data_IF_702871782799
#
_entry.id   IF_702871782799
#
_cell.length_a   1.000
_cell.length_b   1.000
_cell.length_c   1.000
_cell.angle_alpha   90.00
_cell.angle_beta   90.00
_cell.angle_gamma   90.00
#
_symmetry.space_group_name_H-M   'P 1'
#
loop_
_entity.id
_entity.type
_entity.pdbx_description
1 polymer ?
#
# COMPACT_ATOMS: atom_id res chain seq x y z
N UNK A 1 32.85 -20.18 26.20
CA UNK A 1 32.33 -19.81 24.82
C UNK A 1 32.92 -19.59 23.60
N UNK A 2 33.08 -20.46 22.41
CA UNK A 2 34.41 -20.23 21.27
C UNK A 2 33.69 -18.69 20.83
N UNK A 3 35.26 -17.92 20.47
CA UNK A 3 34.65 -16.58 20.35
C UNK A 3 34.13 -16.02 18.74
N UNK A 4 33.86 -17.43 17.68
CA UNK A 4 33.05 -16.93 16.22
C UNK A 4 32.14 -17.50 16.99
N UNK A 5 31.23 -18.35 18.14
CA UNK A 5 30.13 -18.39 18.46
C UNK A 5 28.83 -17.09 18.94
N UNK A 6 30.35 -15.88 19.58
CA UNK A 6 29.90 -14.70 19.96
C UNK A 6 29.70 -13.86 18.36
N UNK A 7 30.62 -14.09 17.99
CA UNK A 7 30.32 -13.33 16.55
C UNK A 7 29.24 -13.44 15.94
N UNK A 8 29.16 -14.50 15.65
CA UNK A 8 27.82 -14.67 14.92
C UNK A 8 26.46 -14.41 15.80
N UNK A 9 26.46 -14.74 17.16
CA UNK A 9 25.60 -14.35 17.88
C UNK A 9 25.09 -12.66 17.87
N UNK A 10 26.36 -11.90 17.41
CA UNK A 10 26.46 -11.12 17.30
C UNK A 10 25.76 -10.05 16.32
N UNK A 11 26.16 -10.77 14.81
CA UNK A 11 25.76 -10.48 14.08
C UNK A 11 24.09 -10.79 13.58
N UNK A 12 23.30 -11.51 13.99
CA UNK A 12 22.35 -12.12 14.13
C UNK A 12 21.55 -11.16 14.76
N UNK A 13 22.13 -10.97 16.20
CA UNK A 13 20.84 -9.85 16.70
C UNK A 13 21.06 -8.94 16.18
N UNK A 14 21.94 -8.28 15.68
CA UNK A 14 21.69 -7.11 14.75
C UNK A 14 21.29 -7.25 13.80
N UNK A 15 21.07 -8.55 12.82
CA UNK A 15 20.24 -8.55 11.87
C UNK A 15 18.67 -8.16 12.07
N UNK A 16 18.39 -9.19 13.59
CA UNK A 16 16.96 -8.98 13.83
C UNK A 16 16.39 -8.15 14.24
N UNK A 17 17.30 -7.07 14.49
CA UNK A 17 16.96 -5.69 14.83
C UNK A 17 16.75 -4.62 14.22
N UNK A 18 17.47 -4.95 13.03
CA UNK A 18 17.45 -4.15 11.32
C UNK A 18 15.45 -4.46 10.73
N UNK A 19 15.18 -5.86 11.32
CA UNK A 19 14.11 -6.25 10.37
C UNK A 19 12.66 -5.70 11.13
N UNK A 20 13.31 -5.97 12.89
CA UNK A 20 12.24 -5.18 13.49
C UNK A 20 11.95 -3.62 13.55
N UNK A 21 13.06 -2.76 12.78
CA UNK A 21 12.85 -1.48 12.60
C UNK A 21 12.34 -1.13 11.27
N UNK A 22 12.12 -2.31 10.30
CA UNK A 22 11.94 -2.14 8.71
C UNK A 22 10.55 -2.59 8.83
N UNK A 23 10.29 -3.67 9.61
CA UNK A 23 8.65 -3.92 10.27
C UNK A 23 7.79 -2.63 10.68
N UNK A 24 8.15 -1.78 11.88
CA UNK A 24 7.88 -0.88 11.95
C UNK A 24 7.25 0.50 11.20
N UNK A 25 8.36 0.47 10.42
CA UNK A 25 8.72 1.57 9.55
C UNK A 25 6.93 1.46 8.34
N UNK A 26 7.26 -0.02 8.20
CA UNK A 26 6.07 -0.24 6.74
C UNK A 26 4.86 0.19 7.54
N UNK A 27 4.47 -0.76 9.02
CA UNK A 27 3.38 -0.59 9.82
C UNK A 27 3.09 0.90 9.84
N UNK A 28 3.96 2.06 10.30
CA UNK A 28 3.70 3.59 10.12
C UNK A 28 3.46 4.01 9.03
N UNK A 29 4.00 3.45 7.96
CA UNK A 29 3.86 3.78 6.27
C UNK A 29 2.10 3.44 5.94
N UNK A 30 1.56 2.74 6.80
CA UNK A 30 0.34 2.64 6.24
C UNK A 30 -0.29 0.71 6.17
N UNK A 31 1.28 0.09 5.60
CA UNK A 31 0.99 -0.88 5.11
C UNK A 31 0.46 -2.25 6.07
N UNK A 32 -0.76 -3.29 5.87
CA UNK A 32 -0.94 -4.38 6.25
C UNK A 32 -0.30 -4.93 6.57
N UNK A 33 -1.12 -5.00 7.83
CA UNK A 33 -0.27 -6.45 8.81
C UNK A 33 0.04 -7.59 8.18
N UNK A 34 -0.91 -8.26 7.14
CA UNK A 34 -0.87 -9.74 6.02
C UNK A 34 0.40 -9.30 5.47
N UNK A 35 0.41 -8.06 4.73
CA UNK A 35 1.61 -7.69 3.88
C UNK A 35 2.69 -8.14 4.24
N UNK A 36 3.17 -7.27 5.68
CA UNK A 36 4.40 -7.26 6.23
C UNK A 36 4.70 -8.60 6.84
N UNK A 37 3.37 -9.52 6.80
CA UNK A 37 3.77 -10.77 7.56
C UNK A 37 4.53 -11.96 6.48
N UNK A 38 3.60 -11.44 5.11
CA UNK A 38 4.43 -11.73 3.92
C UNK A 38 5.93 -11.33 3.58
N UNK A 39 6.41 -10.10 3.63
CA UNK A 39 7.01 -9.71 3.25
C UNK A 39 8.72 -9.88 4.14
N UNK A 40 8.35 -10.20 5.34
CA UNK A 40 9.26 -10.71 6.47
C UNK A 40 8.99 -11.88 7.11
N UNK A 41 8.62 -12.68 6.88
CA UNK A 41 8.58 -13.87 6.59
C UNK A 41 7.57 -14.13 8.47
N UNK A 42 7.13 -13.38 9.09
CA UNK A 42 6.85 -13.59 10.71
C UNK A 42 5.56 -13.68 10.91
N UNK A 43 5.55 -14.25 12.05
CA UNK A 43 4.29 -14.54 12.40
C UNK A 43 3.63 -13.29 12.74
N UNK A 44 2.12 -13.39 13.36
CA UNK A 44 1.55 -12.06 13.89
C UNK A 44 1.30 -12.06 14.68
N UNK A 45 1.84 -13.00 15.85
CA UNK A 45 2.31 -12.69 17.01
C UNK A 45 3.58 -12.32 16.94
N UNK A 46 4.49 -12.84 16.61
CA UNK A 46 5.67 -11.63 16.61
C UNK A 46 5.60 -10.22 15.87
N UNK A 47 4.73 -9.86 14.92
CA UNK A 47 4.76 -8.94 14.75
C UNK A 47 4.31 -7.55 15.59
N UNK A 48 2.83 -7.86 16.65
CA UNK A 48 2.62 -7.57 17.61
C UNK A 48 3.64 -7.25 18.31
N UNK A 49 4.25 -8.64 18.88
CA UNK A 49 5.63 -8.18 20.11
C UNK A 49 6.66 -7.02 19.25
N UNK A 50 6.47 -6.93 18.38
CA UNK A 50 7.28 -6.18 17.59
C UNK A 50 7.02 -4.75 17.90
N UNK A 51 5.74 -4.68 17.29
CA UNK A 51 5.21 -2.96 17.37
C UNK A 51 4.88 -2.51 19.04
N UNK A 52 4.67 -3.72 19.98
CA UNK A 52 4.22 -3.45 21.44
C UNK A 52 5.84 -2.91 21.83
N UNK A 53 6.53 -3.92 21.68
CA UNK A 53 8.58 -3.63 22.10
C UNK A 53 8.44 -2.53 21.95
N UNK A 54 8.40 -1.38 20.76
CA UNK A 54 8.65 -0.86 19.84
C UNK A 54 7.86 1.14 20.59
N UNK A 55 6.51 0.60 21.55
CA UNK A 55 5.77 1.74 21.69
C UNK A 55 4.32 1.54 20.76
N UNK A 56 4.54 1.38 19.44
CA UNK A 56 3.88 1.75 18.38
C UNK A 56 2.46 1.50 18.54
N UNK A 57 1.60 1.99 18.65
CA UNK A 57 -0.08 2.00 18.89
C UNK A 57 -0.64 1.23 17.74
N UNK A 58 -1.22 -0.16 18.25
CA UNK A 58 -2.38 -0.48 17.28
C UNK A 58 -3.19 0.06 16.70
N UNK A 59 -3.39 -0.07 15.31
CA UNK A 59 -4.63 0.28 14.39
C UNK A 59 -5.84 -0.08 15.11
N UNK A 60 -6.65 0.65 15.38
CA UNK A 60 -8.28 0.66 15.74
C UNK A 60 -9.09 -0.58 14.66
N UNK A 61 -9.52 -1.32 15.41
CA UNK A 61 -10.96 -2.39 14.37
C UNK A 61 -11.41 -1.13 14.01
N UNK A 62 -11.33 -1.63 12.56
CA UNK A 62 -11.87 -0.54 11.07
C UNK A 62 -11.35 0.14 10.51
N UNK A 63 -9.88 0.17 11.05
CA UNK A 63 -8.90 0.84 10.36
C UNK A 63 -8.37 0.15 9.31
N UNK A 64 -9.12 -0.01 8.10
CA UNK A 64 -8.68 -0.56 6.60
C UNK A 64 -7.21 0.21 6.53
N UNK A 65 -6.29 -0.29 6.27
CA UNK A 65 -5.02 0.24 5.72
C UNK A 65 -5.15 1.06 4.44
N UNK A 66 -4.45 1.45 3.77
CA UNK A 66 -3.96 2.01 2.26
C UNK A 66 -4.62 1.37 1.12
N UNK A 67 -5.01 2.48 0.63
CA UNK A 67 -5.75 1.68 -1.27
C UNK A 67 -4.54 0.55 -1.43
N UNK A 68 -5.24 -0.36 -1.59
CA UNK A 68 -5.26 -1.67 -2.55
C UNK A 68 -4.76 -1.85 -3.70
N UNK A 69 -4.03 -2.64 -4.33
CA UNK A 69 -3.99 -2.62 -6.11
C UNK A 69 -5.60 -2.71 -6.99
N UNK A 70 -6.47 -3.43 -5.84
CA UNK A 70 -8.11 -3.39 -6.68
C UNK A 70 -8.65 -2.32 -6.36
N UNK A 71 -8.05 -1.31 -5.65
CA UNK A 71 -8.96 -0.19 -5.13
C UNK A 71 -8.34 0.72 -6.76
N UNK A 72 -6.67 0.51 -6.42
CA UNK A 72 -6.32 1.62 -8.21
C UNK A 72 -6.55 1.13 -9.12
N UNK A 73 -7.06 -0.43 -9.91
CA UNK A 73 -7.45 -1.00 -10.87
C UNK A 73 -9.27 -0.35 -10.76
N UNK A 74 -9.62 -0.21 -10.06
CA UNK A 74 -11.22 0.36 -10.17
C UNK A 74 -11.30 1.21 -10.20
N UNK A 75 -10.53 2.76 -9.76
CA UNK A 75 -10.15 3.83 -10.29
C UNK A 75 -10.22 4.01 -11.53
N UNK A 76 -8.78 3.53 -11.85
CA UNK A 76 -8.57 3.47 -13.01
C UNK A 76 -9.66 2.88 -14.43
N UNK A 77 -10.41 2.18 -14.07
CA UNK A 77 -11.02 1.48 -14.85
C UNK A 77 -12.76 2.71 -14.46
N UNK A 78 -13.16 3.34 -13.81
CA UNK A 78 -13.86 4.36 -13.44
C UNK A 78 -13.26 5.43 -14.22
N UNK A 79 -12.06 6.17 -14.32
CA UNK A 79 -11.67 6.87 -14.91
C UNK A 79 -11.85 6.95 -16.51
N UNK A 80 -11.77 5.60 -17.16
CA UNK A 80 -12.22 4.64 -18.22
C UNK A 80 -13.39 5.34 -19.00
N UNK A 81 -13.96 5.25 -17.82
CA UNK A 81 -15.78 5.73 -17.97
C UNK A 81 -16.65 4.67 -17.58
N UNK A 82 -16.10 3.18 -17.03
CA UNK A 82 -16.58 2.23 -16.56
C UNK A 82 -17.64 2.26 -15.47
N UNK A 83 -19.02 1.82 -15.36
CA UNK A 83 -19.93 1.87 -14.58
C UNK A 83 -19.40 1.36 -13.27
N UNK A 84 -20.32 1.82 -12.07
CA UNK A 84 -20.11 1.39 -10.76
C UNK A 84 -19.97 0.23 -10.20
N UNK A 85 -21.38 -0.46 -10.47
CA UNK A 85 -21.20 -1.94 -11.07
C UNK A 85 -20.11 -2.92 -11.11
N UNK A 86 -19.70 -2.16 -12.61
CA UNK A 86 -18.84 -3.39 -13.05
C UNK A 86 -17.26 -3.42 -12.19
N UNK A 87 -17.34 -2.40 -11.37
CA UNK A 87 -16.35 -2.63 -10.62
C UNK A 87 -15.80 -3.72 -9.80
N UNK A 88 -14.70 -4.01 -9.80
CA UNK A 88 -14.00 -4.86 -8.46
C UNK A 88 -14.13 -4.27 -7.06
N UNK A 89 -14.97 -3.24 -7.05
CA UNK A 89 -15.02 -3.05 -5.14
C UNK A 89 -16.61 -2.21 -5.45
N UNK A 90 -17.05 -2.51 -4.05
CA UNK A 90 -18.07 -2.53 -3.99
C UNK A 90 -18.40 -0.13 -3.84
N UNK A 91 -19.05 0.18 -3.98
CA UNK A 91 -20.25 1.33 -3.85
C UNK A 91 -19.28 2.53 -3.00
N UNK A 92 -19.55 1.71 -1.85
CA UNK A 92 -19.24 2.60 -1.20
C UNK A 92 -17.42 3.02 -0.62
N UNK A 93 -17.08 1.81 -0.96
CA UNK A 93 -15.66 1.60 -0.75
C UNK A 93 -14.69 2.54 -2.01
N UNK A 94 -15.46 2.72 -3.23
CA UNK A 94 -14.83 3.33 -4.53
C UNK A 94 -15.09 5.24 -3.85
N UNK A 95 -16.46 5.32 -2.75
CA UNK A 95 -16.76 6.84 -2.35
C UNK A 95 -14.95 7.04 -1.42
N UNK A 96 -14.59 6.34 -0.60
CA UNK A 96 -13.38 6.42 -0.02
C UNK A 96 -12.45 6.49 -0.85
N UNK A 97 -12.40 5.81 -2.04
CA UNK A 97 -11.27 6.03 -2.97
C UNK A 97 -11.19 7.20 -3.50
N UNK A 98 -12.30 7.87 -3.85
CA UNK A 98 -12.84 8.80 -4.68
C UNK A 98 -11.71 10.29 -3.58
N UNK A 99 -12.55 10.06 -2.59
CA UNK A 99 -12.67 11.24 -1.27
C UNK A 99 -10.81 11.53 -1.45
N UNK A 100 -10.12 10.00 -1.33
CA UNK A 100 -8.70 10.02 -0.93
C UNK A 100 -7.82 10.99 -2.16
N UNK A 101 -8.39 10.53 -3.68
CA UNK A 101 -7.73 11.14 -4.35
C UNK A 101 -8.17 12.25 -5.32
N UNK A 102 -9.27 13.20 -3.98
CA UNK A 102 -9.62 14.42 -4.58
C UNK A 102 -11.14 14.45 -5.57
N UNK A 103 -11.50 13.16 -6.08
CA UNK A 103 -12.12 13.25 -7.20
C UNK A 103 -13.47 13.74 -6.72
N UNK A 104 -14.48 13.99 -7.61
CA UNK A 104 -15.72 14.96 -7.16
C UNK A 104 -16.83 13.48 -6.99
N UNK A 105 -17.90 13.47 -6.21
CA UNK A 105 -18.46 12.90 -6.03
C UNK A 105 -19.22 12.62 -7.07
N UNK A 106 -20.19 13.36 -8.46
CA UNK A 106 -20.53 13.07 -9.27
C UNK A 106 -19.60 12.98 -10.26
N UNK A 107 -19.52 11.90 -11.51
CA UNK A 107 -18.68 11.68 -12.48
C UNK A 107 -18.79 13.26 -13.49
N UNK A 108 -19.67 13.27 -13.57
CA UNK A 108 -19.68 14.78 -14.53
C UNK A 108 -19.31 16.22 -14.21
N UNK A 109 -18.67 16.19 -12.69
CA UNK A 109 -17.60 17.47 -12.23
C UNK A 109 -16.32 17.54 -12.40
N UNK A 110 -16.13 15.97 -13.16
CA UNK A 110 -14.97 15.87 -13.09
C UNK A 110 -14.44 16.28 -14.70
N UNK A 111 -13.88 17.76 -14.22
CA UNK A 111 -13.66 18.32 -16.19
C UNK A 111 -11.77 17.76 -16.33
N UNK A 112 -11.75 18.10 -17.80
CA UNK A 112 -10.37 17.19 -18.24
C UNK A 112 -9.09 17.91 -17.18
N UNK A 113 -9.33 19.16 -16.33
CA UNK A 113 -8.22 19.81 -15.66
C UNK A 113 -8.28 18.96 -14.63
N UNK A 114 -9.22 18.80 -13.97
CA UNK A 114 -9.03 17.88 -12.39
C UNK A 114 -8.45 16.42 -13.10
N UNK A 115 -9.10 15.55 -14.01
CA UNK A 115 -9.15 14.39 -14.90
C UNK A 115 -6.90 14.09 -14.84
N UNK A 116 -6.29 15.43 -15.09
CA UNK A 116 -4.97 15.20 -15.03
C UNK A 116 -4.62 15.55 -13.93
N UNK A 117 -4.88 16.01 -13.21
CA UNK A 117 -4.34 16.49 -11.26
C UNK A 117 -4.68 14.94 -10.95
N UNK A 118 -5.87 14.39 -11.05
CA UNK A 118 -6.04 13.14 -10.47
C UNK A 118 -5.09 12.11 -11.33
N UNK A 119 -4.52 11.76 -12.40
CA UNK A 119 -3.51 11.25 -13.05
C UNK A 119 -2.71 11.11 -12.39
N UNK A 120 -1.86 12.41 -12.55
CA UNK A 120 -0.66 13.04 -11.83
C UNK A 120 -0.34 12.29 -10.22
N UNK A 121 -1.62 12.75 -9.58
CA UNK A 121 -1.31 12.25 -8.23
C UNK A 121 -1.55 10.82 -8.22
N UNK A 122 -2.26 9.84 -9.09
CA UNK A 122 -1.86 8.96 -8.77
C UNK A 122 -0.13 8.63 -9.31
N UNK A 123 0.50 8.92 -10.78
CA UNK A 123 1.35 8.56 -11.28
C UNK A 123 2.71 8.96 -10.18
N UNK A 124 2.72 10.09 -8.96
CA UNK A 124 3.29 10.48 -7.85
C UNK A 124 2.96 9.35 -6.87
N UNK A 125 1.95 8.80 -6.71
CA UNK A 125 1.28 7.66 -5.78
C UNK A 125 2.40 5.99 -6.18
N UNK A 126 1.81 6.08 -7.59
CA UNK A 126 2.69 5.17 -8.12
C UNK A 126 4.51 5.12 -8.19
N UNK A 127 4.77 6.27 -8.76
CA UNK A 127 6.41 6.29 -8.17
C UNK A 127 7.01 6.12 -6.45
N UNK A 128 6.34 6.29 -5.71
CA UNK A 128 6.55 6.34 -3.77
C UNK A 128 5.85 4.82 -4.15
N UNK A 129 5.25 3.94 -4.53
CA UNK A 129 5.06 2.81 -4.24
C UNK A 129 6.20 1.78 -4.21
N UNK A 130 7.20 2.37 -5.66
CA UNK A 130 8.33 1.32 -6.31
C UNK A 130 9.39 1.08 -4.59
N UNK A 131 9.06 1.60 -3.45
CA UNK A 131 9.59 1.25 -1.82
C UNK A 131 8.66 0.46 -1.29
N UNK A 132 7.56 -0.17 -1.76
CA UNK A 132 6.28 -0.81 -1.35
C UNK A 132 6.48 -2.44 -1.81
N UNK A 133 7.30 -3.49 -1.18
CA UNK A 133 6.97 -4.85 -1.42
C UNK A 133 6.15 -5.54 -1.77
N UNK A 134 4.64 -5.32 -2.01
CA UNK A 134 3.83 -6.08 -1.82
C UNK A 134 2.83 -5.93 -2.90
N UNK A 135 3.17 -5.82 -4.44
CA UNK A 135 2.90 -6.45 -5.50
C UNK A 135 3.33 -7.32 -6.03
N UNK A 136 2.91 -8.25 -6.98
CA UNK A 136 3.49 -8.84 -7.79
C UNK A 136 4.05 -7.88 -8.72
N UNK A 137 5.11 -7.42 -9.73
CA UNK A 137 5.64 -6.80 -10.33
C UNK A 137 5.05 -6.44 -11.37
N UNK A 138 4.51 -7.81 -11.89
CA UNK A 138 3.46 -7.75 -13.30
C UNK A 138 2.37 -6.79 -13.04
N UNK A 139 1.55 -7.14 -12.03
CA UNK A 139 0.66 -6.12 -11.55
C UNK A 139 0.67 -4.65 -11.43
N UNK A 140 1.74 -4.24 -11.23
CA UNK A 140 2.22 -2.62 -10.94
C UNK A 140 2.56 -2.14 -12.58
N UNK A 141 2.82 -2.85 -13.11
CA UNK A 141 3.39 -2.51 -14.63
C UNK A 141 2.22 -2.22 -15.88
N UNK A 142 1.50 -3.72 -15.77
CA UNK A 142 0.19 -3.53 -15.72
C UNK A 142 -0.97 -2.40 -15.64
N UNK A 143 -0.91 -1.78 -14.33
CA UNK A 143 -1.06 -0.49 -13.82
C UNK A 143 -0.90 0.49 -14.34
N UNK A 144 0.50 0.70 -13.95
CA UNK A 144 1.33 1.97 -14.63
C UNK A 144 1.16 2.04 -16.55
N UNK A 145 0.99 0.90 -16.75
CA UNK A 145 0.56 0.92 -18.92
C UNK A 145 -0.68 1.84 -19.20
N UNK A 146 -1.71 1.03 -18.03
CA UNK A 146 -3.05 1.27 -18.07
C UNK A 146 -3.43 2.94 -17.56
N UNK A 147 -2.36 3.60 -16.55
CA UNK A 147 -2.44 4.95 -16.16
C UNK A 147 -2.14 5.94 -17.46
N UNK A 148 -0.57 5.31 -17.77
CA UNK A 148 0.02 6.12 -19.20
C UNK A 148 -1.12 6.12 -19.90
N UNK A 149 -1.82 5.28 -20.24
CA UNK A 149 -2.72 5.14 -21.45
C UNK A 149 -4.34 6.30 -21.41
N UNK A 150 -4.11 6.52 -20.16
CA UNK A 150 -5.34 7.46 -20.11
C UNK A 150 -5.38 8.33 -20.25
N UNK A 151 -4.13 9.49 -20.35
CA UNK A 151 -3.66 10.51 -20.92
C UNK A 151 -3.34 10.42 -22.39
N UNK A 152 -3.91 9.61 -23.62
CA UNK A 152 -3.84 9.28 -24.90
C UNK A 152 -5.18 9.76 -25.17
#
# INVERSE_FOLDING_TARGET
MPKEAKRCFAELTVRVRIVADCVVADYVRGMRIKDIQRKYGISEETMYKILSRRGVKLRGKGCRAYITTADLMALVDYLKGAKIEDLPVSKWRLIKIKQFFGIPRRRKDLDDKRRREVIETLENFLRSYNDMPHLPTETAEELRRKVKNLLK
#
